data_IF_882465928430
#
_entry.id   IF_882465928430
#
_cell.length_a   1.000
_cell.length_b   1.000
_cell.length_c   1.000
_cell.angle_alpha   90.00
_cell.angle_beta   90.00
_cell.angle_gamma   90.00
#
_symmetry.space_group_name_H-M   'P 1'
#
loop_
_entity.id
_entity.type
_entity.pdbx_description
1 polymer ?
#
# COMPACT_ATOMS: atom_id res chain seq x y z
N UNK A 1 34.79 25.51 -38.83
CA UNK A 1 34.48 25.03 -39.89
C UNK A 1 32.61 25.04 -40.72
N UNK A 2 31.70 24.82 -40.22
CA UNK A 2 30.55 24.33 -40.87
C UNK A 2 29.73 26.00 -40.43
N UNK A 3 30.24 26.42 -39.45
CA UNK A 3 29.65 27.96 -39.42
C UNK A 3 30.69 28.98 -39.53
N UNK A 4 31.57 28.94 -40.47
CA UNK A 4 32.20 30.03 -41.05
C UNK A 4 32.02 29.89 -42.25
N UNK A 5 31.28 29.52 -43.28
CA UNK A 5 31.03 29.36 -44.51
C UNK A 5 29.39 29.42 -44.85
N UNK A 6 29.16 30.46 -45.25
CA UNK A 6 28.05 30.91 -45.83
C UNK A 6 27.07 30.35 -46.52
N UNK A 7 27.88 29.58 -47.85
CA UNK A 7 27.52 28.58 -48.86
C UNK A 7 27.26 27.18 -48.14
N UNK A 8 27.52 27.31 -46.67
CA UNK A 8 26.97 25.41 -46.37
C UNK A 8 25.48 25.50 -45.71
N UNK A 9 25.06 24.41 -45.38
CA UNK A 9 23.19 24.33 -45.16
C UNK A 9 23.28 24.81 -43.81
N UNK A 10 21.60 25.16 -44.20
CA UNK A 10 20.91 25.74 -43.02
C UNK A 10 20.94 25.21 -42.03
N UNK A 11 20.93 23.91 -42.32
CA UNK A 11 20.31 22.90 -41.29
C UNK A 11 21.66 21.97 -40.70
N UNK A 12 21.42 21.76 -39.91
CA UNK A 12 23.01 20.62 -38.87
C UNK A 12 21.87 19.72 -38.11
N UNK A 13 22.51 18.14 -38.62
CA UNK A 13 21.73 17.27 -38.56
C UNK A 13 22.84 16.80 -37.13
N UNK A 14 21.83 16.70 -35.57
CA UNK A 14 22.63 16.28 -34.75
C UNK A 14 21.96 15.14 -33.77
N UNK A 15 22.79 14.49 -33.17
CA UNK A 15 22.32 13.00 -32.77
C UNK A 15 21.36 13.46 -31.35
N UNK A 16 20.16 13.34 -31.19
CA UNK A 16 19.48 13.06 -29.64
C UNK A 16 18.65 14.90 -30.22
N UNK A 17 19.24 15.26 -31.01
CA UNK A 17 18.24 17.02 -31.04
C UNK A 17 17.75 17.01 -32.56
N UNK A 18 17.92 15.96 -33.66
CA UNK A 18 17.39 16.22 -34.80
C UNK A 18 18.11 17.06 -35.83
N UNK A 19 17.82 17.84 -36.86
CA UNK A 19 17.68 18.62 -37.76
C UNK A 19 17.64 19.98 -36.68
N UNK A 20 18.82 20.76 -36.53
CA UNK A 20 18.67 22.39 -35.88
C UNK A 20 19.14 23.12 -37.00
N UNK A 21 18.74 24.16 -36.71
CA UNK A 21 18.68 25.44 -37.69
C UNK A 21 20.00 25.82 -37.18
N UNK A 22 21.46 26.27 -37.86
CA UNK A 22 22.21 27.03 -37.58
C UNK A 22 22.40 27.89 -38.26
N UNK A 23 22.24 28.26 -39.41
CA UNK A 23 22.06 30.01 -40.22
C UNK A 23 22.17 30.98 -39.59
N UNK A 24 21.08 31.24 -38.45
CA UNK A 24 21.11 32.01 -37.37
C UNK A 24 22.16 32.03 -36.08
N UNK A 25 23.53 31.29 -36.11
CA UNK A 25 24.26 31.35 -35.26
C UNK A 25 25.49 32.04 -35.95
N UNK A 26 25.43 32.17 -37.40
CA UNK A 26 26.91 32.64 -38.39
C UNK A 26 26.91 33.63 -37.77
N UNK A 27 25.88 34.79 -37.01
CA UNK A 27 26.45 35.84 -36.86
C UNK A 27 27.22 36.35 -35.35
N UNK A 28 27.16 35.13 -34.73
CA UNK A 28 28.10 35.51 -33.62
C UNK A 28 29.34 34.70 -33.49
N UNK A 29 30.46 35.00 -32.65
CA UNK A 29 31.44 34.72 -32.41
C UNK A 29 31.45 33.55 -32.18
N UNK A 30 33.09 32.87 -32.36
CA UNK A 30 32.63 31.59 -32.62
C UNK A 30 33.64 30.82 -31.13
N UNK A 31 33.70 31.64 -30.36
CA UNK A 31 33.98 31.38 -28.97
C UNK A 31 32.91 31.75 -27.89
N UNK A 32 31.61 32.48 -28.52
CA UNK A 32 30.81 32.72 -27.73
C UNK A 32 29.39 31.80 -27.63
N UNK A 33 29.91 30.57 -29.09
CA UNK A 33 28.85 29.54 -29.64
C UNK A 33 29.62 28.77 -29.11
N UNK A 34 30.84 28.53 -29.22
CA UNK A 34 31.15 27.24 -28.25
C UNK A 34 30.94 26.93 -26.94
N UNK A 35 31.11 27.95 -26.44
CA UNK A 35 30.65 28.19 -24.82
C UNK A 35 29.46 28.16 -24.70
N UNK A 36 28.18 28.19 -25.48
CA UNK A 36 26.75 27.95 -25.42
C UNK A 36 26.52 26.20 -25.65
N UNK A 37 27.40 26.12 -26.35
CA UNK A 37 27.43 24.58 -27.45
C UNK A 37 27.44 23.86 -26.37
N UNK A 38 28.58 24.39 -25.76
CA UNK A 38 29.17 23.85 -24.07
C UNK A 38 28.24 23.39 -22.76
N UNK A 39 27.40 24.63 -23.06
CA UNK A 39 26.38 24.56 -21.66
C UNK A 39 25.29 23.94 -22.11
N UNK A 40 24.77 24.22 -23.47
CA UNK A 40 23.42 23.45 -23.60
C UNK A 40 24.17 21.59 -23.64
N UNK A 41 24.92 21.33 -24.06
CA UNK A 41 25.50 19.76 -23.92
C UNK A 41 25.57 19.38 -22.16
N UNK A 42 26.08 20.14 -21.80
CA UNK A 42 26.28 19.88 -20.30
C UNK A 42 24.86 19.63 -20.01
N UNK A 43 23.61 21.00 -19.74
CA UNK A 43 22.55 20.51 -19.46
C UNK A 43 21.89 19.58 -19.52
N UNK A 44 22.19 19.34 -20.82
CA UNK A 44 21.23 18.23 -21.60
C UNK A 44 21.39 17.04 -20.65
N UNK A 45 22.97 16.86 -20.75
CA UNK A 45 23.14 15.41 -20.25
C UNK A 45 22.69 15.25 -18.90
N UNK A 46 22.91 16.34 -17.73
CA UNK A 46 22.58 16.70 -16.54
C UNK A 46 21.04 16.43 -16.17
N UNK A 47 20.04 16.96 -16.93
CA UNK A 47 18.63 16.93 -17.34
C UNK A 47 18.14 15.49 -17.13
N UNK A 48 18.84 14.38 -17.81
CA UNK A 48 18.34 13.31 -17.98
C UNK A 48 18.48 12.40 -16.62
N UNK A 49 19.39 13.04 -15.79
CA UNK A 49 19.79 12.62 -14.27
C UNK A 49 18.97 13.13 -13.75
N UNK A 50 18.90 14.37 -13.64
CA UNK A 50 17.95 14.61 -12.75
C UNK A 50 16.34 14.30 -13.07
N UNK A 51 16.24 14.18 -13.88
CA UNK A 51 14.61 13.18 -13.93
C UNK A 51 14.52 11.72 -13.72
N UNK A 52 15.69 11.05 -13.81
CA UNK A 52 15.73 9.50 -12.87
C UNK A 52 15.87 9.69 -11.76
N UNK A 53 16.26 10.88 -11.02
CA UNK A 53 16.44 11.03 -9.82
C UNK A 53 15.14 11.75 -9.10
N UNK A 54 14.17 12.59 -10.17
CA UNK A 54 13.27 12.79 -9.32
C UNK A 54 12.22 11.35 -9.16
N UNK A 55 11.96 10.65 -10.66
CA UNK A 55 10.97 9.42 -10.50
C UNK A 55 11.66 8.64 -9.41
N UNK A 56 12.88 8.46 -9.24
CA UNK A 56 13.58 7.99 -8.21
C UNK A 56 12.92 7.85 -6.71
N UNK A 57 13.39 9.45 -6.58
CA UNK A 57 12.80 9.41 -5.26
C UNK A 57 11.31 10.16 -5.14
N UNK A 58 10.59 10.23 -5.66
CA UNK A 58 8.92 10.44 -5.61
C UNK A 58 8.89 8.35 -5.35
N UNK A 59 9.11 7.94 -6.39
CA UNK A 59 9.17 6.47 -5.88
C UNK A 59 9.32 5.70 -4.43
N UNK A 60 9.99 5.98 -4.34
CA UNK A 60 11.01 5.56 -2.89
C UNK A 60 10.21 6.21 -2.02
N UNK A 61 10.01 7.82 -1.72
CA UNK A 61 9.15 8.48 -1.15
C UNK A 61 7.62 7.75 -1.05
N UNK A 62 6.44 7.71 -1.96
CA UNK A 62 5.44 6.93 -1.55
C UNK A 62 5.29 5.73 -1.25
N UNK A 63 6.47 4.70 -1.63
CA UNK A 63 6.33 3.55 -0.99
C UNK A 63 7.10 3.67 0.64
N UNK A 64 8.15 4.28 0.87
CA UNK A 64 8.24 4.58 1.93
C UNK A 64 6.62 5.22 2.66
N UNK A 65 5.98 6.23 2.51
CA UNK A 65 5.36 6.77 3.43
C UNK A 65 3.79 5.66 3.43
N UNK A 66 3.89 4.92 2.08
CA UNK A 66 2.65 4.27 2.24
C UNK A 66 2.88 3.04 3.03
N UNK A 67 3.98 2.63 3.39
CA UNK A 67 4.67 1.05 4.18
C UNK A 67 4.35 1.92 5.67
N UNK A 68 4.52 3.22 5.96
CA UNK A 68 4.84 3.54 7.05
C UNK A 68 3.27 3.72 7.80
N UNK A 69 2.83 4.06 6.84
CA UNK A 69 1.35 4.57 7.09
C UNK A 69 0.80 2.74 7.85
N UNK A 70 0.83 2.12 7.12
CA UNK A 70 0.36 0.82 6.87
C UNK A 70 0.64 0.28 8.25
N UNK A 71 2.09 0.03 8.33
CA UNK A 71 2.67 -1.04 9.10
C UNK A 71 2.98 -0.04 10.36
N UNK A 72 2.99 0.60 10.73
CA UNK A 72 3.03 1.76 12.05
C UNK A 72 2.56 2.92 12.34
N UNK A 73 1.07 3.70 11.50
CA UNK A 73 0.31 4.45 12.00
C UNK A 73 -0.77 3.66 12.14
N UNK A 74 -1.25 2.54 10.90
CA UNK A 74 -2.69 2.08 10.75
C UNK A 74 -2.86 1.51 11.93
N UNK A 75 -1.69 0.13 12.26
CA UNK A 75 -1.87 -1.06 13.65
C UNK A 75 -2.37 0.57 14.79
N UNK A 76 -1.57 1.71 15.33
CA UNK A 76 -2.34 2.41 16.72
C UNK A 76 -3.43 3.22 16.25
N UNK A 77 -4.05 3.63 15.12
CA UNK A 77 -5.46 3.60 14.74
C UNK A 77 -6.47 2.86 15.50
N UNK A 78 -6.20 1.66 14.67
CA UNK A 78 -7.28 0.39 14.85
C UNK A 78 -7.10 0.37 16.63
N UNK A 79 -5.90 0.25 17.15
CA UNK A 79 -5.63 -0.27 18.67
C UNK A 79 -6.49 0.90 19.69
N UNK A 80 -6.14 2.22 19.12
CA UNK A 80 -7.10 3.52 19.65
C UNK A 80 -8.52 3.35 19.61
N UNK A 81 -9.08 3.35 18.33
CA UNK A 81 -10.57 2.93 18.16
C UNK A 81 -11.18 1.41 19.07
N UNK A 82 -10.39 0.43 19.28
CA UNK A 82 -11.04 -0.63 19.81
C UNK A 82 -10.99 -0.34 21.06
N UNK A 83 -9.46 0.16 22.23
CA UNK A 83 -9.70 0.76 23.12
C UNK A 83 -10.40 1.65 23.60
N UNK A 84 -10.62 2.72 22.74
CA UNK A 84 -11.37 3.74 23.22
C UNK A 84 -11.85 3.78 24.43
N UNK A 85 -11.93 4.71 25.66
CA UNK A 85 -12.94 3.94 27.11
C UNK A 85 -13.87 5.14 26.47
N UNK A 86 -13.55 6.17 25.76
CA UNK A 86 -14.99 7.10 25.55
C UNK A 86 -15.44 6.97 24.86
N UNK A 87 -15.69 6.18 23.69
CA UNK A 87 -16.22 5.69 22.87
C UNK A 87 -17.35 4.29 23.13
N UNK A 88 -17.13 4.08 24.93
CA UNK A 88 -18.25 3.46 25.07
C UNK A 88 -18.00 1.98 25.15
N UNK A 89 -17.10 1.49 24.81
CA UNK A 89 -16.87 -0.04 24.73
C UNK A 89 -16.62 -0.66 23.41
N UNK A 90 -15.56 -0.02 22.36
CA UNK A 90 -15.44 -0.17 20.93
C UNK A 90 -14.99 -1.60 20.29
N UNK A 91 -14.53 -2.73 21.81
CA UNK A 91 -14.28 -3.97 21.62
C UNK A 91 -15.48 -4.31 21.69
N UNK A 92 -16.49 -4.27 22.60
CA UNK A 92 -16.81 -5.01 23.34
C UNK A 92 -18.40 -4.96 22.19
N UNK A 93 -18.64 -3.60 22.04
CA UNK A 93 -19.41 -3.72 20.46
C UNK A 93 -19.10 -4.60 19.21
N UNK A 94 -17.93 -4.65 18.80
CA UNK A 94 -17.16 -4.95 17.80
C UNK A 94 -17.22 -6.76 18.26
N UNK A 95 -17.30 -7.12 18.80
CA UNK A 95 -17.46 -8.32 19.84
C UNK A 95 -18.90 -9.02 20.34
N UNK A 96 -19.64 -8.06 20.05
CA UNK A 96 -21.43 -8.16 20.02
C UNK A 96 -21.53 -8.99 19.24
N UNK A 97 -22.05 -10.36 19.23
CA UNK A 97 -22.95 -10.98 18.49
C UNK A 97 -23.96 -10.80 18.00
N UNK A 98 -23.80 -11.83 16.87
CA UNK A 98 -25.67 -11.38 16.07
C UNK A 98 -26.75 -12.05 16.69
N UNK A 99 -27.96 -11.25 16.86
CA UNK A 99 -28.90 -11.48 17.50
C UNK A 99 -29.11 -12.99 16.73
N UNK A 100 -29.07 -13.81 15.91
CA UNK A 100 -29.63 -14.60 15.42
C UNK A 100 -28.33 -15.96 15.74
N UNK A 101 -27.13 -15.30 16.01
CA UNK A 101 -26.57 -16.35 16.80
C UNK A 101 -26.68 -16.50 18.37
N UNK A 102 -27.04 -15.64 18.98
CA UNK A 102 -27.25 -15.38 19.98
C UNK A 102 -28.58 -16.46 20.16
N UNK A 103 -29.28 -16.41 19.69
CA UNK A 103 -31.14 -17.06 20.14
C UNK A 103 -30.42 -18.49 19.52
N UNK A 104 -29.64 -18.60 18.78
CA UNK A 104 -28.86 -20.44 18.54
C UNK A 104 -28.24 -20.79 19.58
N UNK A 105 -27.34 -20.05 19.63
CA UNK A 105 -26.44 -20.47 21.38
C UNK A 105 -27.60 -20.50 22.57
N UNK A 106 -28.58 -19.78 23.30
CA UNK A 106 -29.37 -20.13 23.94
C UNK A 106 -29.90 -21.55 24.00
N UNK A 107 -30.36 -21.93 22.56
CA UNK A 107 -31.42 -22.71 22.16
C UNK A 107 -30.21 -23.74 22.89
N UNK A 108 -29.37 -24.48 22.43
CA UNK A 108 -28.35 -25.42 22.49
C UNK A 108 -28.30 -25.51 23.42
N UNK A 109 -27.60 -24.14 24.26
CA UNK A 109 -27.19 -24.36 25.63
C UNK A 109 -28.06 -25.17 26.50
N UNK A 110 -29.92 -24.52 26.55
CA UNK A 110 -30.76 -25.24 27.03
C UNK A 110 -31.11 -26.64 26.17
N UNK A 111 -31.08 -27.06 25.41
CA UNK A 111 -31.10 -28.64 24.80
C UNK A 111 -29.96 -29.38 25.85
N UNK A 112 -28.91 -28.97 25.66
CA UNK A 112 -27.80 -29.70 26.47
C UNK A 112 -27.80 -29.77 27.70
N UNK A 113 -28.16 -28.81 28.51
CA UNK A 113 -28.77 -29.19 30.20
C UNK A 113 -29.90 -29.90 30.05
N UNK A 114 -30.57 -30.40 29.50
CA UNK A 114 -31.78 -30.90 29.00
C UNK A 114 -31.49 -33.24 29.11
N UNK A 115 -30.61 -33.01 27.65
CA UNK A 115 -29.88 -33.64 27.66
C UNK A 115 -29.36 -34.44 28.69
N UNK A 116 -28.43 -33.51 29.61
CA UNK A 116 -27.46 -34.44 30.87
C UNK A 116 -28.32 -34.48 31.86
N UNK A 117 -29.27 -33.84 32.62
CA UNK A 117 -30.51 -34.24 33.41
C UNK A 117 -31.24 -35.23 32.71
N UNK A 118 -31.13 -35.49 31.41
CA UNK A 118 -32.00 -36.95 30.98
C UNK A 118 -31.05 -37.93 30.92
N UNK A 119 -29.88 -37.91 30.67
CA UNK A 119 -29.02 -39.16 30.75
C UNK A 119 -29.03 -39.55 32.66
N UNK A 120 -28.94 -38.87 33.05
CA UNK A 120 -28.31 -39.08 35.15
C UNK A 120 -29.66 -39.57 35.50
N UNK A 121 -30.80 -39.16 34.91
CA UNK A 121 -32.07 -40.08 35.15
C UNK A 121 -32.02 -41.32 34.17
N UNK A 122 -31.43 -42.07 33.29
CA UNK A 122 -31.48 -42.71 32.41
C UNK A 122 -30.44 -43.93 33.22
N UNK A 123 -29.34 -42.69 34.13
CA UNK A 123 -28.11 -43.72 34.50
C UNK A 123 -28.98 -43.94 36.07
N UNK A 124 -29.50 -43.49 36.34
CA UNK A 124 -30.67 -44.11 38.01
C UNK A 124 -31.34 -45.01 37.47
N UNK A 125 -32.35 -44.99 36.49
CA UNK A 125 -32.87 -46.21 36.09
C UNK A 125 -32.04 -47.63 36.18
N UNK A 126 -30.81 -47.47 35.18
CA UNK A 126 -29.85 -48.59 34.76
C UNK A 126 -29.99 -49.30 36.74
N UNK A 127 -29.21 -48.36 37.28
CA UNK A 127 -28.30 -48.92 38.36
C UNK A 127 -29.82 -49.48 39.22
N UNK A 128 -30.94 -49.00 39.25
CA UNK A 128 -31.75 -49.47 40.16
C UNK A 128 -32.27 -51.03 39.43
N UNK A 129 -32.25 -51.29 37.91
CA UNK A 129 -33.14 -52.43 37.44
C UNK A 129 -31.52 -53.46 37.17
N UNK A 130 -30.18 -53.02 37.48
CA UNK A 130 -29.09 -54.20 37.62
C UNK A 130 -28.87 -54.73 38.75
N UNK A 131 -29.60 -53.97 40.31
CA UNK A 131 -29.48 -54.17 41.36
C UNK A 131 -30.59 -55.74 42.02
N UNK A 132 -31.47 -55.42 40.67
CA UNK A 132 -32.81 -56.65 40.39
C UNK A 132 -32.19 -57.87 39.84
N UNK A 133 -31.37 -57.67 38.59
CA UNK A 133 -30.91 -58.72 38.10
C UNK A 133 -29.82 -59.84 39.09
N UNK A 134 -29.42 -59.56 40.22
CA UNK A 134 -28.53 -60.45 41.10
C UNK A 134 -29.45 -60.96 42.18
N UNK A 135 -30.73 -61.47 42.22
CA UNK A 135 -31.43 -62.08 42.87
C UNK A 135 -32.04 -63.74 42.38
#
# INVERSE_FOLDING_TARGET
AVLEDLKKPEYFSLDGFGNVEISHLRKYHAHLLQQAFDMKMRITSYWTIVLQRIVDNLALYLQFSVKNLVNSQFQKEIVAEMVDPKAGGGIQRMLEESPSVASKREKLKNSIKLLKESKDIVATIVDQNSGYGDR
#
